data_IF_219438858339
#
_entry.id   IF_219438858339
#
_cell.length_a   1.000
_cell.length_b   1.000
_cell.length_c   1.000
_cell.angle_alpha   90.00
_cell.angle_beta   90.00
_cell.angle_gamma   90.00
#
_symmetry.space_group_name_H-M   'P 1'
#
loop_
_entity.id
_entity.type
_entity.pdbx_description
1 polymer ?
#
# COMPACT_ATOMS: atom_id res chain seq x y z
N UNK A 1 -9.86 12.09 4.14
CA UNK A 1 -8.58 11.73 3.39
C UNK A 1 -9.44 11.49 2.36
N UNK A 2 -8.56 12.54 0.79
CA UNK A 2 -9.06 12.39 0.04
C UNK A 2 -7.27 11.27 -0.96
N UNK A 3 -7.74 10.38 -1.50
CA UNK A 3 -6.89 9.11 -1.68
C UNK A 3 -6.67 8.88 -3.34
N UNK A 4 -5.85 9.75 -4.11
CA UNK A 4 -5.88 9.43 -5.46
C UNK A 4 -4.56 8.56 -5.88
N UNK A 5 -4.90 7.87 -7.23
CA UNK A 5 -3.93 7.30 -7.75
C UNK A 5 -3.02 8.14 -8.37
N UNK A 6 -1.62 8.12 -7.64
CA UNK A 6 -0.40 8.65 -8.26
C UNK A 6 0.09 8.20 -9.50
N UNK A 7 0.42 9.34 -10.01
CA UNK A 7 1.43 8.91 -10.90
C UNK A 7 2.81 7.69 -10.78
N UNK A 8 3.12 6.80 -11.25
CA UNK A 8 4.19 6.03 -11.08
C UNK A 8 5.73 7.09 -10.93
N UNK A 9 5.76 8.51 -11.91
CA UNK A 9 7.15 9.18 -11.74
C UNK A 9 6.89 9.71 -10.41
N UNK A 10 5.95 10.61 -9.80
CA UNK A 10 6.36 10.34 -8.50
C UNK A 10 6.05 9.53 -7.43
N UNK A 11 5.68 8.64 -7.47
CA UNK A 11 6.25 7.68 -6.88
C UNK A 11 7.64 6.98 -6.38
N UNK A 12 8.21 7.04 -7.55
CA UNK A 12 9.63 7.08 -7.79
C UNK A 12 10.26 8.51 -7.21
N UNK A 13 10.46 9.04 -7.33
CA UNK A 13 10.56 10.58 -6.94
C UNK A 13 10.44 10.40 -5.09
N UNK A 14 9.60 10.26 -4.67
CA UNK A 14 9.09 10.35 -3.26
C UNK A 14 10.11 9.10 -2.80
N UNK A 15 10.17 8.15 -3.49
CA UNK A 15 11.31 6.36 -2.87
C UNK A 15 12.68 7.43 -3.42
N UNK A 16 13.00 7.65 -4.24
CA UNK A 16 14.33 8.44 -3.97
C UNK A 16 14.84 9.66 -2.56
N UNK A 17 13.46 10.15 -2.59
CA UNK A 17 13.89 11.36 -1.46
C UNK A 17 14.22 9.87 -0.14
N UNK A 18 13.48 9.29 0.28
CA UNK A 18 13.05 8.42 1.33
C UNK A 18 14.52 7.61 1.38
N UNK A 19 15.24 7.27 0.32
CA UNK A 19 16.28 6.71 0.11
C UNK A 19 17.44 7.77 0.13
N UNK A 20 17.43 8.94 -0.05
CA UNK A 20 18.28 9.89 0.41
C UNK A 20 18.31 10.37 1.92
N UNK A 21 17.51 10.79 2.48
CA UNK A 21 17.28 11.05 3.70
C UNK A 21 17.81 9.51 4.71
N UNK A 22 17.22 8.05 4.10
CA UNK A 22 17.38 7.19 5.16
C UNK A 22 19.25 7.06 5.12
N UNK A 23 19.96 7.28 3.67
CA UNK A 23 21.32 6.95 3.76
C UNK A 23 21.77 8.63 3.90
N UNK A 24 21.25 9.54 4.33
CA UNK A 24 21.76 10.34 5.10
C UNK A 24 22.78 11.53 3.90
N UNK A 25 22.26 11.23 2.31
CA UNK A 25 22.51 12.36 1.52
C UNK A 25 22.60 13.79 1.45
N UNK A 26 23.43 14.62 2.09
CA UNK A 26 23.07 16.17 2.41
C UNK A 26 24.08 16.75 1.09
N UNK A 27 23.68 17.63 0.74
CA UNK A 27 24.17 18.40 -0.49
C UNK A 27 25.80 18.36 -0.58
N UNK A 28 26.38 17.46 -1.38
CA UNK A 28 27.93 17.52 -1.49
C UNK A 28 28.56 16.26 -0.91
N UNK A 29 27.55 15.87 0.15
CA UNK A 29 28.24 14.33 0.48
C UNK A 29 27.89 13.07 -0.19
N UNK A 30 27.74 12.74 -0.51
CA UNK A 30 27.34 11.11 -1.26
C UNK A 30 27.76 10.28 0.11
N UNK A 31 26.99 9.39 0.82
CA UNK A 31 27.30 8.33 1.28
C UNK A 31 27.12 7.19 0.78
N UNK A 32 28.13 6.25 0.79
CA UNK A 32 28.25 4.84 -0.03
C UNK A 32 26.91 4.44 0.54
N UNK A 33 25.73 3.88 -0.16
CA UNK A 33 24.51 3.02 -0.35
C UNK A 33 25.07 1.64 -0.69
N UNK A 34 25.08 0.64 1.03
CA UNK A 34 25.45 0.01 1.26
C UNK A 34 24.29 -1.29 1.09
N UNK A 35 23.27 -0.89 0.77
CA UNK A 35 21.97 -1.74 0.14
C UNK A 35 21.15 -1.04 -0.71
N UNK A 36 20.73 -1.94 -1.35
CA UNK A 36 20.08 -0.73 -3.20
C UNK A 36 18.38 -0.60 -2.10
N UNK A 37 17.86 0.60 -2.33
CA UNK A 37 16.46 0.93 -1.51
C UNK A 37 15.87 -0.07 -2.08
N UNK A 38 15.62 -1.28 -3.32
CA UNK A 38 14.67 -1.99 -3.81
C UNK A 38 15.07 -3.22 -2.79
N UNK A 39 16.03 -3.65 -2.09
CA UNK A 39 16.74 -4.75 -1.09
C UNK A 39 15.97 -4.09 0.04
N UNK A 40 15.87 -3.26 0.32
CA UNK A 40 15.34 -2.32 1.78
C UNK A 40 14.22 -2.79 1.97
N UNK A 41 13.63 -2.64 0.89
CA UNK A 41 11.99 -2.83 0.37
C UNK A 41 11.89 -4.43 0.58
N UNK A 42 12.35 -5.18 0.75
CA UNK A 42 11.64 -6.38 0.64
C UNK A 42 11.25 -6.67 2.46
N UNK A 43 10.34 -7.98 2.28
CA UNK A 43 9.58 -8.18 3.76
C UNK A 43 11.11 -8.96 4.74
N UNK A 44 10.86 -8.47 5.91
CA UNK A 44 11.52 -8.43 6.67
C UNK A 44 11.82 -10.21 7.04
N UNK A 45 10.94 -10.85 6.36
CA UNK A 45 11.07 -12.72 6.29
C UNK A 45 12.29 -12.71 4.85
N UNK A 46 12.50 -12.19 3.87
CA UNK A 46 13.11 -11.94 2.97
C UNK A 46 14.54 -11.29 2.57
N UNK A 47 15.01 -11.24 3.92
CA UNK A 47 16.17 -10.09 4.72
C UNK A 47 16.16 -9.01 4.11
N UNK A 48 15.00 -7.96 4.17
CA UNK A 48 14.83 -6.80 4.04
C UNK A 48 14.39 -5.90 5.03
N UNK A 49 13.81 -4.89 5.21
CA UNK A 49 13.68 -3.95 6.36
C UNK A 49 12.39 -4.03 6.66
N UNK A 50 11.32 -4.55 5.69
CA UNK A 50 10.02 -4.19 5.24
C UNK A 50 9.70 -2.67 4.81
N UNK A 51 10.13 -1.66 4.17
CA UNK A 51 9.60 -0.74 3.73
C UNK A 51 8.93 -0.79 2.59
N UNK A 52 7.80 -0.57 2.50
CA UNK A 52 6.68 -0.53 1.20
C UNK A 52 7.20 0.55 0.12
N UNK A 53 7.40 -0.22 -0.95
CA UNK A 53 7.40 0.99 -2.23
C UNK A 53 6.32 1.83 -1.96
N UNK A 54 5.93 3.47 -2.22
CA UNK A 54 5.27 4.40 -2.23
C UNK A 54 3.71 4.20 -3.16
N UNK A 55 4.33 3.41 -4.43
CA UNK A 55 3.15 2.44 -5.44
C UNK A 55 2.22 2.21 -4.33
N UNK A 56 2.80 0.99 -3.85
CA UNK A 56 1.99 -0.15 -3.00
C UNK A 56 1.57 0.32 -1.61
N UNK A 57 1.96 0.95 -1.36
CA UNK A 57 1.68 1.61 0.05
C UNK A 57 0.16 3.03 -0.94
N UNK A 58 0.15 3.67 -1.99
CA UNK A 58 -0.84 4.53 -2.65
C UNK A 58 -1.92 3.26 -3.13
N UNK A 59 -1.91 2.36 -3.55
CA UNK A 59 -2.68 0.99 -3.69
C UNK A 59 -3.35 0.66 -2.12
N UNK A 60 -2.53 0.85 -1.53
CA UNK A 60 -3.63 0.01 -0.35
C UNK A 60 -3.72 0.97 0.51
N UNK A 61 -3.90 2.01 0.25
CA UNK A 61 -4.78 3.93 0.59
C UNK A 61 -5.68 3.48 -0.05
N UNK A 62 -5.55 3.05 -1.62
CA UNK A 62 -7.08 3.18 -2.35
C UNK A 62 -8.11 2.39 -1.82
N UNK A 63 -7.22 0.55 -1.70
CA UNK A 63 -8.20 -0.25 -0.98
C UNK A 63 -8.73 -0.01 -0.36
N UNK A 64 -8.05 0.63 1.20
CA UNK A 64 -9.00 0.81 2.39
C UNK A 64 -10.09 2.14 2.05
N UNK A 65 -9.39 2.79 1.33
CA UNK A 65 -10.87 4.23 0.99
C UNK A 65 -12.10 3.58 0.90
N UNK A 66 -11.41 2.59 -0.45
CA UNK A 66 -12.69 1.41 -1.16
C UNK A 66 -13.40 0.75 -0.24
N UNK A 67 -12.83 0.32 0.47
CA UNK A 67 -13.66 -0.39 1.77
C UNK A 67 -14.25 0.37 3.01
N UNK A 68 -13.59 1.26 2.77
CA UNK A 68 -14.47 1.86 3.57
C UNK A 68 -15.81 2.89 3.09
N UNK A 69 -16.13 2.77 1.66
CA UNK A 69 -17.13 3.52 0.93
C UNK A 69 -18.25 2.19 0.55
N UNK A 70 -17.64 1.16 0.68
CA UNK A 70 -18.59 0.07 0.41
C UNK A 70 -18.92 -0.37 2.03
N UNK A 71 -18.49 -0.18 3.18
CA UNK A 71 -19.09 -0.59 4.39
C UNK A 71 -19.87 0.29 5.02
N UNK A 72 -20.08 2.21 4.62
CA UNK A 72 -21.11 3.10 4.79
C UNK A 72 -21.83 3.55 3.49
N UNK A 73 -22.82 2.93 3.48
CA UNK A 73 -23.77 2.47 2.71
C UNK A 73 -24.48 4.10 2.33
N UNK A 74 -24.06 4.21 3.78
CA UNK A 74 -25.24 5.80 4.02
C UNK A 74 -24.46 7.12 3.53
N UNK A 75 -23.07 7.25 2.74
CA UNK A 75 -22.31 8.18 2.92
C UNK A 75 -22.89 8.98 1.58
N UNK A 76 -22.85 9.88 1.48
CA UNK A 76 -22.72 11.15 0.24
C UNK A 76 -21.96 10.57 -0.80
N UNK A 77 -20.91 9.94 -0.84
CA UNK A 77 -20.34 9.43 -1.82
C UNK A 77 -20.67 7.99 -2.49
N UNK A 78 -21.18 7.07 -1.81
CA UNK A 78 -22.24 5.90 -2.51
C UNK A 78 -23.06 6.39 -3.76
N UNK A 79 -23.94 7.26 -3.01
CA UNK A 79 -25.38 8.33 -3.90
C UNK A 79 -24.94 8.66 -5.28
N UNK A 80 -23.51 9.39 -5.41
CA UNK A 80 -23.15 9.94 -6.60
C UNK A 80 -22.43 9.14 -7.29
N UNK A 81 -21.93 8.09 -6.74
CA UNK A 81 -20.74 6.80 -7.35
C UNK A 81 -20.81 5.72 -7.31
N UNK A 82 -21.35 4.98 -8.01
CA UNK A 82 -21.73 3.79 -9.06
C UNK A 82 -20.64 3.62 -9.95
N UNK A 83 -19.54 3.90 -9.50
CA UNK A 83 -18.30 4.10 -10.25
C UNK A 83 -17.47 2.87 -9.81
N UNK A 84 -17.93 1.65 -10.81
CA UNK A 84 -17.43 0.22 -11.08
C UNK A 84 -15.66 0.26 -10.78
N UNK A 85 -16.05 -0.53 -9.18
CA UNK A 85 -14.26 -0.29 -8.76
C UNK A 85 -14.03 -1.65 -9.78
N UNK A 86 -13.75 -1.99 -10.79
CA UNK A 86 -13.03 -2.81 -10.99
C UNK A 86 -11.69 -3.42 -10.62
N UNK A 87 -11.70 -3.85 -9.27
CA UNK A 87 -11.15 -4.67 -8.52
C UNK A 87 -9.99 -5.17 -9.52
N UNK A 88 -8.92 -4.78 -10.30
CA UNK A 88 -7.94 -5.48 -10.65
C UNK A 88 -7.28 -6.40 -9.85
N UNK A 89 -7.24 -7.81 -9.85
CA UNK A 89 -6.53 -8.51 -9.64
C UNK A 89 -5.79 -8.77 -8.14
N UNK A 90 -6.53 -8.27 -6.73
CA UNK A 90 -6.27 -9.00 -5.67
C UNK A 90 -7.27 -9.82 -5.69
N UNK A 91 -6.67 -10.88 -5.56
CA UNK A 91 -7.65 -11.69 -5.26
C UNK A 91 -7.29 -11.72 -3.54
N UNK A 92 -8.37 -11.32 -2.68
CA UNK A 92 -8.56 -11.60 -1.64
C UNK A 92 -8.74 -13.06 -1.27
N UNK A 93 -7.32 -13.51 -1.14
CA UNK A 93 -6.97 -14.78 -0.31
C UNK A 93 -7.75 -14.77 1.16
N UNK A 94 -9.05 -14.78 1.21
CA UNK A 94 -9.67 -15.25 2.25
C UNK A 94 -8.63 -16.09 3.47
N UNK A 95 -7.93 -15.39 4.45
CA UNK A 95 -7.69 -16.45 5.14
C UNK A 95 -9.03 -16.68 5.74
N UNK A 96 -9.44 -17.61 5.62
CA UNK A 96 -10.01 -19.11 6.82
C UNK A 96 -9.36 -19.25 7.89
N UNK A 97 -9.45 -18.81 9.06
CA UNK A 97 -9.24 -18.94 10.26
C UNK A 97 -9.92 -19.62 10.80
N UNK A 98 -10.49 -20.72 10.73
CA UNK A 98 -11.85 -21.68 11.17
C UNK A 98 -12.33 -21.53 12.91
N UNK A 99 -13.12 -21.20 12.89
CA UNK A 99 -13.86 -21.86 14.38
C UNK A 99 -15.24 -22.60 14.37
N UNK A 100 -15.53 -24.36 14.58
CA UNK A 100 -15.65 -25.38 13.95
C UNK A 100 -16.94 -24.63 15.57
N UNK A 101 -18.20 -24.96 15.40
CA UNK A 101 -18.82 -25.23 16.22
C UNK A 101 -20.23 -25.19 15.82
N UNK A 102 -20.50 -26.41 15.23
CA UNK A 102 -21.42 -27.53 15.99
C UNK A 102 -22.86 -27.17 16.21
N UNK A 103 -23.67 -28.22 15.74
CA UNK A 103 -24.64 -28.94 16.11
C UNK A 103 -26.20 -28.18 16.41
N UNK A 104 -27.05 -28.86 15.64
CA UNK A 104 -28.51 -29.04 15.77
C UNK A 104 -29.31 -26.92 15.26
N UNK A 105 -30.68 -27.65 15.14
CA UNK A 105 -31.44 -28.27 14.68
C UNK A 105 -31.73 -28.13 13.26
#
# INVERSE_FOLDING_TARGET
>A
MSCFKLPLSLCQTLDKHLARFWWGAQEGKNRIHWISWRNLCRSKHDGGLGFQRFEQFNQALLVKMGWRILEDSDSLLDRRGAAKVSFMGVTCCAMDCGGKSGLEK
#
